data_IF_870661597280
#
_entry.id   IF_870661597280
#
_cell.length_a   1.000
_cell.length_b   1.000
_cell.length_c   1.000
_cell.angle_alpha   90.00
_cell.angle_beta   90.00
_cell.angle_gamma   90.00
#
_symmetry.space_group_name_H-M   'P 1'
#
loop_
_entity.id
_entity.type
_entity.pdbx_description
1 polymer ?
#
# COMPACT_ATOMS: atom_id res chain seq x y z
N UNK A 1 20.25 7.91 -19.00
CA UNK A 1 19.40 7.43 -17.97
C UNK A 1 17.97 7.84 -17.43
N UNK A 2 16.84 6.59 -17.11
CA UNK A 2 16.22 7.21 -16.21
C UNK A 2 16.33 6.85 -15.28
N UNK A 3 16.15 8.18 -14.54
CA UNK A 3 16.41 7.92 -12.98
C UNK A 3 15.26 7.11 -12.12
N UNK A 4 15.58 6.63 -11.37
CA UNK A 4 14.75 5.32 -10.48
C UNK A 4 13.96 5.91 -9.37
N UNK A 5 12.65 5.65 -9.64
CA UNK A 5 11.34 6.24 -8.87
C UNK A 5 12.20 5.91 -7.47
N UNK A 6 11.51 7.39 -6.69
CA UNK A 6 11.36 7.32 -5.28
C UNK A 6 9.95 7.48 -4.62
N UNK A 7 9.93 6.08 -3.95
CA UNK A 7 8.94 5.44 -3.07
C UNK A 7 8.88 6.23 -2.22
N UNK A 8 7.92 6.82 -1.09
CA UNK A 8 7.49 7.41 0.12
C UNK A 8 5.96 6.89 0.58
N UNK A 9 5.90 6.51 1.98
CA UNK A 9 4.80 6.47 2.28
C UNK A 9 3.99 7.41 2.92
N UNK A 10 2.96 8.02 2.91
CA UNK A 10 2.75 9.03 4.05
C UNK A 10 1.26 8.62 4.51
N UNK A 11 1.04 9.58 5.79
CA UNK A 11 -0.19 9.57 5.87
C UNK A 11 -1.73 10.17 4.83
N UNK A 12 -2.89 10.04 5.21
CA UNK A 12 -3.80 10.22 4.22
C UNK A 12 -3.52 11.58 3.93
N UNK A 13 -3.13 13.39 4.80
CA UNK A 13 -2.38 14.12 4.55
C UNK A 13 -1.89 14.45 3.97
N UNK A 14 -0.94 13.49 3.83
CA UNK A 14 0.27 13.90 3.07
C UNK A 14 1.72 14.48 3.54
N UNK A 15 1.52 14.75 4.93
CA UNK A 15 2.73 15.03 5.78
C UNK A 15 3.17 14.87 5.93
N UNK A 16 2.88 13.54 7.06
CA UNK A 16 3.78 12.70 7.91
C UNK A 16 4.29 10.76 7.29
N UNK A 17 5.43 10.85 7.08
CA UNK A 17 5.93 9.82 6.53
C UNK A 17 5.21 8.73 7.33
N UNK A 18 5.26 7.44 7.12
CA UNK A 18 4.49 6.12 7.86
C UNK A 18 5.97 5.02 7.53
N UNK A 19 6.10 4.72 8.82
CA UNK A 19 7.58 3.97 9.16
C UNK A 19 7.22 2.36 9.36
N UNK A 20 5.68 2.46 9.91
CA UNK A 20 5.14 1.33 10.27
C UNK A 20 3.57 1.65 10.33
N UNK A 21 2.86 0.19 10.15
CA UNK A 21 1.64 0.08 10.36
C UNK A 21 1.47 -0.62 11.26
N UNK A 22 0.38 -0.59 11.99
CA UNK A 22 -0.23 -0.85 13.44
C UNK A 22 -1.76 -1.17 13.53
N UNK A 23 -2.29 -2.52 13.54
CA UNK A 23 -3.83 -2.54 13.51
C UNK A 23 -4.03 -2.22 14.93
N UNK A 24 -3.15 -2.46 15.90
CA UNK A 24 -3.25 -2.33 17.27
C UNK A 24 -3.77 -3.99 17.63
N UNK A 25 -4.69 -4.27 18.58
CA UNK A 25 -4.88 -5.04 19.43
C UNK A 25 -6.71 -5.60 18.51
N UNK A 26 -6.34 -6.59 17.85
CA UNK A 26 -7.47 -6.72 16.75
C UNK A 26 -8.05 -8.21 17.42
N UNK A 27 -9.39 -8.83 17.91
CA UNK A 27 -9.85 -9.95 17.78
C UNK A 27 -10.00 -10.61 17.02
N UNK A 28 -10.14 -11.92 17.65
CA UNK A 28 -10.67 -13.14 15.65
C UNK A 28 -11.97 -13.23 16.08
N UNK A 29 -12.04 -13.27 14.62
CA UNK A 29 -13.53 -12.86 14.08
C UNK A 29 -13.73 -11.95 13.93
N UNK A 30 -13.21 -10.83 13.89
CA UNK A 30 -13.20 -9.39 13.54
C UNK A 30 -12.46 -8.66 12.82
N UNK A 31 -12.82 -7.03 12.27
CA UNK A 31 -12.50 -6.91 11.72
C UNK A 31 -11.82 -5.34 11.74
N UNK A 32 -10.73 -4.89 12.53
CA UNK A 32 -9.97 -3.79 12.77
C UNK A 32 -10.31 -2.35 12.00
N UNK A 33 -10.02 -1.46 12.98
CA UNK A 33 -10.38 0.00 11.95
C UNK A 33 -9.47 -0.22 10.68
N UNK A 34 -9.93 1.02 10.11
CA UNK A 34 -9.35 1.61 8.75
C UNK A 34 -7.75 1.97 9.06
N UNK A 35 -6.67 1.79 8.19
CA UNK A 35 -5.51 2.13 8.06
C UNK A 35 -5.27 2.46 6.90
N UNK A 36 -5.51 3.90 6.25
CA UNK A 36 -5.14 4.77 5.07
C UNK A 36 -3.96 5.25 4.72
N UNK A 37 -2.71 5.20 3.76
CA UNK A 37 -1.76 5.48 2.96
C UNK A 37 -1.49 5.95 1.82
N UNK A 38 -0.76 6.75 1.60
CA UNK A 38 -0.45 7.22 0.69
C UNK A 38 0.82 6.94 0.24
N UNK A 39 1.09 6.07 -1.19
CA UNK A 39 1.84 5.42 -1.77
C UNK A 39 2.27 6.10 -3.04
N UNK A 40 3.29 7.28 -2.36
CA UNK A 40 3.75 8.50 -3.56
C UNK A 40 5.15 7.62 -4.51
N UNK A 41 5.02 8.01 -5.61
CA UNK A 41 6.55 8.22 -6.22
C UNK A 41 6.92 9.85 -6.41
N UNK A 42 7.94 10.16 -6.33
CA UNK A 42 8.38 11.46 -6.61
C UNK A 42 7.95 12.83 -5.57
N UNK A 43 7.19 12.79 -4.46
CA UNK A 43 6.57 13.29 -3.93
C UNK A 43 7.71 14.66 -3.81
N UNK A 44 7.19 15.62 -4.45
CA UNK A 44 7.45 17.06 -4.00
C UNK A 44 9.01 17.19 -4.52
N UNK A 45 9.31 16.26 -5.49
CA UNK A 45 10.93 16.77 -6.06
C UNK A 45 10.77 17.76 -7.53
N UNK A 46 11.59 18.41 -7.91
CA UNK A 46 11.60 19.10 -8.54
C UNK A 46 12.19 18.72 -10.20
N UNK A 47 12.62 17.51 -10.10
CA UNK A 47 12.67 16.61 -10.93
C UNK A 47 12.22 15.48 -11.44
N UNK A 48 11.64 15.17 -12.49
CA UNK A 48 11.22 13.81 -13.26
C UNK A 48 12.00 12.88 -12.84
N UNK A 49 12.11 11.69 -12.17
CA UNK A 49 12.12 10.44 -12.34
C UNK A 49 11.24 9.20 -13.41
N UNK A 50 11.49 8.14 -13.06
CA UNK A 50 10.65 7.16 -13.96
C UNK A 50 9.04 7.37 -13.44
N UNK A 51 7.86 6.66 -14.24
CA UNK A 51 6.85 5.75 -13.44
C UNK A 51 7.01 4.73 -12.81
N UNK A 52 6.10 4.59 -12.14
CA UNK A 52 6.24 3.08 -11.48
C UNK A 52 5.10 2.71 -12.19
N UNK A 53 5.49 1.04 -12.97
CA UNK A 53 4.68 0.39 -13.95
C UNK A 53 4.04 -0.31 -13.55
N UNK A 54 3.12 -1.13 -13.54
CA UNK A 54 2.59 -2.65 -13.01
C UNK A 54 2.40 -2.76 -11.62
N UNK A 55 2.07 -1.27 -10.96
CA UNK A 55 2.21 -1.48 -9.51
C UNK A 55 1.18 -2.39 -8.89
N UNK A 56 1.84 -3.08 -7.74
CA UNK A 56 1.07 -3.84 -7.07
C UNK A 56 1.76 -3.52 -5.54
N UNK A 57 0.32 -4.31 -4.37
CA UNK A 57 0.54 -4.58 -3.04
C UNK A 57 0.42 -5.67 -3.08
N UNK A 58 0.55 -6.12 -1.45
CA UNK A 58 0.85 -7.42 -1.06
C UNK A 58 1.51 -7.39 0.43
N UNK A 59 1.04 -8.92 1.21
CA UNK A 59 1.82 -8.58 2.74
C UNK A 59 3.34 -9.77 2.45
N UNK A 60 3.61 -9.83 3.20
CA UNK A 60 4.82 -11.28 3.85
C UNK A 60 4.86 -10.93 5.11
N UNK A 61 5.69 -12.24 5.27
CA UNK A 61 6.07 -12.33 6.77
C UNK A 61 7.04 -11.59 7.15
N UNK A 62 7.39 -11.50 8.35
CA UNK A 62 8.69 -10.66 8.87
C UNK A 62 10.15 -10.52 8.08
N UNK A 63 10.18 -12.24 7.46
CA UNK A 63 11.32 -12.71 6.93
C UNK A 63 11.34 -12.23 5.33
N UNK A 64 10.45 -11.72 4.77
CA UNK A 64 10.16 -11.71 3.51
C UNK A 64 9.49 -12.73 2.79
N UNK A 65 9.38 -14.05 3.52
CA UNK A 65 8.90 -15.05 2.73
C UNK A 65 7.17 -14.88 3.04
N UNK A 66 6.69 -16.14 2.26
CA UNK A 66 5.00 -15.84 2.03
C UNK A 66 4.64 -17.40 2.94
N UNK A 67 4.72 -17.37 4.44
CA UNK A 67 4.43 -18.60 5.32
C UNK A 67 4.29 -18.47 5.76
N UNK A 68 3.90 -17.29 6.33
CA UNK A 68 3.43 -16.69 7.98
C UNK A 68 1.90 -17.08 7.44
N UNK A 69 1.10 -17.09 8.81
CA UNK A 69 0.06 -17.16 9.45
C UNK A 69 -1.10 -16.19 8.81
N UNK A 70 -0.65 -15.23 8.87
CA UNK A 70 -1.63 -13.72 8.13
C UNK A 70 -0.90 -13.74 7.01
N UNK A 71 0.24 -14.23 6.03
CA UNK A 71 0.23 -14.20 5.06
C UNK A 71 -0.71 -15.15 4.09
N UNK A 72 -0.68 -16.28 4.48
CA UNK A 72 -1.38 -17.69 3.78
C UNK A 72 -2.94 -17.56 3.99
N UNK A 73 -3.19 -17.43 5.25
CA UNK A 73 -5.07 -16.48 5.27
C UNK A 73 -5.36 -15.24 4.76
N UNK A 74 -4.17 -14.62 4.69
CA UNK A 74 -4.67 -13.05 3.78
C UNK A 74 -5.76 -12.51 4.60
N UNK A 75 -4.89 -12.33 5.98
CA UNK A 75 -6.07 -11.07 6.79
C UNK A 75 -5.98 -9.79 6.87
N UNK A 76 -4.72 -9.53 5.84
CA UNK A 76 -5.02 -8.17 5.41
C UNK A 76 -5.80 -8.29 4.43
N UNK A 77 -6.72 -7.14 4.27
CA UNK A 77 -7.15 -6.78 2.94
C UNK A 77 -7.31 -4.90 2.38
N UNK A 78 -7.07 -5.24 1.43
CA UNK A 78 -6.90 -3.52 0.68
C UNK A 78 -8.09 -3.23 -0.39
N UNK A 79 -8.72 -2.05 -0.10
CA UNK A 79 -8.94 -1.43 -1.30
C UNK A 79 -8.23 -0.12 -1.98
N UNK A 80 -8.15 0.26 -3.13
CA UNK A 80 -7.86 1.13 -3.65
C UNK A 80 -8.63 2.57 -3.69
N UNK A 81 -8.59 3.14 -2.98
CA UNK A 81 -9.41 4.60 -3.01
C UNK A 81 -9.30 5.58 -4.55
N UNK A 82 -7.87 5.68 -4.41
CA UNK A 82 -7.47 6.23 -5.83
C UNK A 82 -8.23 5.75 -7.25
N UNK A 83 -8.48 4.15 -7.49
CA UNK A 83 -9.47 3.74 -8.23
C UNK A 83 -10.95 3.90 -7.88
N UNK A 84 -11.57 4.24 -6.82
CA UNK A 84 -12.74 4.33 -6.66
C UNK A 84 -13.17 2.92 -6.62
N UNK A 85 -12.79 2.28 -5.55
CA UNK A 85 -12.92 1.15 -5.17
C UNK A 85 -14.08 0.80 -3.70
N UNK A 86 -14.84 0.24 -3.65
CA UNK A 86 -15.45 0.31 -2.66
C UNK A 86 -15.84 -1.04 -2.05
N UNK A 87 -14.74 -1.66 -2.28
CA UNK A 87 -15.24 -3.71 -1.40
C UNK A 87 -13.21 -3.92 -1.59
N UNK A 88 -13.11 -4.40 -0.40
CA UNK A 88 -11.67 -4.53 -0.10
C UNK A 88 -11.03 -5.93 -0.50
N UNK A 89 -9.99 -6.17 -0.86
CA UNK A 89 -9.97 -7.22 -1.44
C UNK A 89 -8.82 -8.21 -0.45
N UNK A 90 -8.31 -9.29 -0.43
CA UNK A 90 -7.63 -9.59 0.42
C UNK A 90 -6.19 -9.96 -0.19
N UNK A 91 -5.25 -9.74 0.54
CA UNK A 91 -3.91 -9.59 0.05
C UNK A 91 -2.74 -10.53 1.32
N UNK A 92 -2.25 -11.53 0.18
CA UNK A 92 -1.00 -12.30 0.93
C UNK A 92 0.00 -13.24 0.14
N UNK A 93 1.40 -13.01 0.21
CA UNK A 93 2.36 -13.19 -0.45
C UNK A 93 2.22 -13.13 -2.13
N UNK A 94 1.57 -14.29 -3.12
CA UNK A 94 1.86 -14.21 -4.72
C UNK A 94 0.24 -13.79 -4.88
N UNK A 95 -1.10 -13.54 -4.15
CA UNK A 95 -2.07 -12.42 -4.00
C UNK A 95 -1.84 -10.90 -3.78
N UNK A 96 -1.46 -10.91 -4.65
CA UNK A 96 -1.31 -9.30 -5.07
C UNK A 96 -2.74 -8.26 -5.55
N UNK A 97 -2.40 -7.31 -5.31
CA UNK A 97 -3.56 -6.42 -5.50
C UNK A 97 -3.03 -4.88 -6.20
N UNK A 98 -3.40 -4.48 -7.86
CA UNK A 98 -3.13 -3.57 -8.54
C UNK A 98 -3.59 -2.42 -7.67
N UNK A 99 -2.37 -1.76 -7.50
CA UNK A 99 -2.79 0.13 -7.30
C UNK A 99 -2.43 0.96 -8.42
N UNK A 100 -2.90 2.34 -7.89
CA UNK A 100 -2.58 3.11 -9.11
C UNK A 100 -3.23 4.41 -8.85
N UNK A 101 -2.63 5.54 -8.92
CA UNK A 101 -2.63 6.84 -8.93
C UNK A 101 -3.46 7.62 -9.76
N UNK A 102 -4.55 8.14 -9.46
CA UNK A 102 -5.52 8.85 -9.74
C UNK A 102 -5.02 9.81 -11.32
N UNK A 103 -5.51 9.36 -12.52
CA UNK A 103 -5.40 10.23 -13.62
C UNK A 103 -4.16 9.61 -14.41
N UNK A 104 -3.22 8.96 -13.57
CA UNK A 104 -1.76 8.30 -14.47
C UNK A 104 -1.79 7.26 -15.43
N UNK A 105 -2.97 6.49 -15.17
CA UNK A 105 -3.20 4.88 -15.83
C UNK A 105 -3.39 3.89 -15.26
N UNK A 106 -3.66 2.65 -15.83
CA UNK A 106 -3.52 1.06 -14.99
C UNK A 106 -1.97 0.96 -14.30
N UNK A 107 -2.27 0.67 -13.29
CA UNK A 107 -1.52 -0.16 -12.64
C UNK A 107 -0.17 0.98 -12.46
N UNK A 108 -0.31 2.23 -12.73
CA UNK A 108 0.96 3.37 -12.74
C UNK A 108 0.72 4.65 -11.62
N UNK A 109 1.92 4.91 -10.93
CA UNK A 109 2.01 5.57 -10.49
C UNK A 109 2.86 6.95 -11.05
N UNK A 110 2.88 8.08 -11.29
CA UNK A 110 3.78 9.20 -12.15
C UNK A 110 5.00 9.04 -11.47
N UNK A 111 5.62 9.93 -11.85
CA UNK A 111 6.80 10.30 -11.71
C UNK A 111 7.19 11.38 -12.11
N UNK A 112 6.75 11.92 -12.21
CA UNK A 112 6.73 13.83 -12.83
C UNK A 112 6.83 14.79 -11.47
N UNK A 113 7.59 15.46 -11.67
CA UNK A 113 7.83 16.56 -10.68
C UNK A 113 6.67 17.15 -10.42
N UNK A 114 6.59 17.47 -8.82
CA UNK A 114 5.19 18.14 -8.13
C UNK A 114 5.66 18.55 -6.62
N UNK A 115 4.34 19.60 -6.32
CA UNK A 115 4.08 20.21 -5.52
C UNK A 115 4.34 19.53 -3.61
N UNK A 116 3.80 18.14 -4.14
CA UNK A 116 3.78 17.49 -2.96
C UNK A 116 2.45 17.22 -2.27
N UNK A 117 1.86 17.90 -2.68
CA UNK A 117 0.47 18.08 -2.18
C UNK A 117 -0.71 17.11 -2.43
N UNK A 118 -1.54 16.90 -1.69
CA UNK A 118 -2.88 15.84 -1.96
C UNK A 118 -3.05 16.00 -3.20
N UNK A 119 -3.81 17.39 -3.17
CA UNK A 119 -4.58 17.93 -4.22
C UNK A 119 -3.81 18.09 -5.53
N UNK A 120 -2.49 18.23 -5.40
CA UNK A 120 -1.81 19.13 -6.52
C UNK A 120 -1.04 17.75 -7.09
N UNK A 121 -0.75 16.74 -6.53
CA UNK A 121 0.18 15.98 -6.98
C UNK A 121 -0.86 13.94 -7.55
N UNK A 122 -2.46 14.21 -7.26
CA UNK A 122 -3.09 12.55 -7.80
C UNK A 122 -2.40 12.05 -8.66
N UNK A 123 -1.57 12.07 -9.43
CA UNK A 123 -1.20 11.68 -10.23
C UNK A 123 -0.24 10.70 -9.79
N UNK A 124 0.53 11.48 -8.74
CA UNK A 124 2.50 11.15 -8.04
C UNK A 124 2.03 9.96 -7.28
N UNK A 125 0.77 9.66 -6.69
CA UNK A 125 0.52 8.47 -5.17
C UNK A 125 -0.87 7.47 -5.84
N UNK A 126 -0.33 6.51 -5.42
CA UNK A 126 -1.49 5.55 -4.90
C UNK A 126 -2.43 5.75 -3.42
N UNK A 127 -3.89 5.97 -3.20
CA UNK A 127 -4.06 5.78 -2.02
C UNK A 127 -5.26 4.72 -2.02
N UNK A 128 -4.43 3.58 -0.25
CA UNK A 128 -4.77 2.72 -0.15
C UNK A 128 -5.30 2.50 1.65
N UNK A 129 -6.65 1.96 1.50
CA UNK A 129 -7.09 1.84 2.95
C UNK A 129 -6.81 0.29 2.85
N UNK A 130 -5.86 -0.13 4.47
CA UNK A 130 -5.96 -1.00 4.32
C UNK A 130 -6.73 -1.66 5.96
N UNK A 131 -7.00 -2.80 5.80
CA UNK A 131 -7.82 -3.62 7.21
C UNK A 131 -7.56 -5.14 7.45
N UNK A 132 -7.10 -5.18 8.67
CA UNK A 132 -7.28 -6.66 9.14
C UNK A 132 -8.03 -7.51 9.68
N UNK A 133 -8.85 -8.13 9.01
CA UNK A 133 -9.69 -9.59 9.22
C UNK A 133 -9.15 -10.36 9.52
N UNK A 134 -8.93 -10.98 10.75
CA UNK A 134 -8.50 -11.64 11.89
C UNK A 134 -9.55 -13.06 11.82
N UNK A 135 -9.48 -14.46 11.09
CA UNK A 135 -10.16 -15.44 11.42
C UNK A 135 -10.53 -15.79 13.00
N UNK A 136 -11.54 -16.38 13.16
CA UNK A 136 -11.95 -17.14 14.47
C UNK A 136 -10.61 -17.88 15.22
N UNK A 137 -9.78 -18.52 14.06
CA UNK A 137 -9.36 -19.71 14.69
C UNK A 137 -8.24 -19.15 14.34
N UNK A 138 -7.70 -18.14 14.58
CA UNK A 138 -6.08 -17.18 14.46
C UNK A 138 -5.67 -17.64 15.51
N UNK A 139 -4.36 -17.68 15.29
CA UNK A 139 -3.66 -18.04 16.45
C UNK A 139 -3.41 -16.79 17.46
N UNK A 140 -3.70 -16.98 18.93
CA UNK A 140 -3.08 -15.14 19.21
C UNK A 140 -1.87 -14.95 19.67
N UNK A 141 -1.53 -13.83 19.25
CA UNK A 141 -0.39 -13.32 19.35
C UNK A 141 0.32 -11.97 18.95
N UNK A 142 1.04 -11.73 19.10
CA UNK A 142 1.74 -10.94 18.25
C UNK A 142 2.83 -11.30 17.09
N UNK A 143 1.64 -10.56 15.84
CA UNK A 143 2.79 -10.96 13.96
C UNK A 143 3.10 -9.97 13.61
N UNK A 144 4.24 -9.94 13.84
CA UNK A 144 4.76 -8.93 12.49
C UNK A 144 4.81 -9.52 11.40
N UNK A 145 4.64 -8.43 10.24
CA UNK A 145 4.56 -8.95 8.87
C UNK A 145 5.29 -7.48 8.27
N UNK A 146 5.33 -7.65 6.63
CA UNK A 146 5.64 -6.76 5.97
C UNK A 146 4.39 -5.99 4.63
N UNK A 147 4.26 -5.13 4.67
CA UNK A 147 3.74 -4.66 3.38
C UNK A 147 4.72 -4.71 2.32
N UNK A 148 4.27 -5.04 1.06
CA UNK A 148 5.71 -5.07 -0.07
C UNK A 148 4.91 -4.36 -1.34
N UNK A 149 5.09 -3.47 -2.36
CA UNK A 149 5.18 -2.82 -3.18
C UNK A 149 6.02 -2.99 -4.33
N UNK A 150 5.50 -3.52 -5.09
CA UNK A 150 6.36 -3.87 -6.58
C UNK A 150 5.72 -3.13 -7.59
N UNK A 151 6.53 -3.08 -8.63
CA UNK A 151 6.64 -2.38 -9.66
C UNK A 151 7.74 -2.30 -10.71
N UNK A 152 7.74 -1.86 -11.87
CA UNK A 152 8.92 -2.00 -13.18
C UNK A 152 9.04 -0.48 -13.03
N UNK A 153 10.25 0.17 -13.87
CA UNK A 153 10.59 1.37 -14.13
C UNK A 153 11.62 1.41 -15.41
#
# INVERSE_FOLDING_TARGET
MAIAPIVEFTQPNGTSQVNSLDFLTVDAGTVSNDFTILIWNNRGKSSDVSDMEHCTITTQDQNGGNTGELVTGRWIEVRVDSMNENSYTPIGGNNTKTIQAEGAGAGKISGAANNGTVDGAKANYAKVTLQANVPSLATAGNIDFLIRVAYQF
#
